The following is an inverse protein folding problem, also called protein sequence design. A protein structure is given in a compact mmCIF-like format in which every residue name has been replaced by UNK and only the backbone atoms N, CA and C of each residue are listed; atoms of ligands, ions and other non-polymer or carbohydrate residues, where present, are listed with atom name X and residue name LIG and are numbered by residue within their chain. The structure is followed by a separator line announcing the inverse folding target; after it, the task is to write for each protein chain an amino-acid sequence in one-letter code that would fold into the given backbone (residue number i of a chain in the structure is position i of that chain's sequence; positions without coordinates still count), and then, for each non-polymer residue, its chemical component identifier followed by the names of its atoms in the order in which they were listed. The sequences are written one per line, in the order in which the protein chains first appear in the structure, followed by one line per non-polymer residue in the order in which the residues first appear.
data_IF_251938631287
#
_entry.id   IF_251938631287
#
_cell.length_a   1.000
_cell.length_b   1.000
_cell.length_c   1.000
_cell.angle_alpha   90.00
_cell.angle_beta   90.00
_cell.angle_gamma   90.00
#
_symmetry.space_group_name_H-M   'P 1'
#
loop_
_entity.id
_entity.type
_entity.pdbx_description
1 polymer ?
#
# COMPACT_ATOMS: atom_id res chain seq x y z
N UNK A 1 -45.68 -65.39 -39.33
CA UNK A 1 -46.59 -66.03 -37.75
C UNK A 1 -45.13 -65.38 -36.24
N UNK A 2 -46.19 -64.86 -35.64
CA UNK A 2 -45.54 -64.49 -34.36
C UNK A 2 -45.11 -63.16 -33.92
N UNK A 3 -45.67 -62.56 -33.42
CA UNK A 3 -45.17 -61.06 -32.88
C UNK A 3 -44.51 -61.28 -31.76
N UNK A 4 -43.45 -60.68 -31.09
CA UNK A 4 -43.27 -60.36 -29.96
C UNK A 4 -43.11 -58.97 -29.37
N UNK A 5 -43.78 -58.58 -28.48
CA UNK A 5 -43.52 -57.29 -27.92
C UNK A 5 -42.13 -57.24 -27.34
N UNK A 6 -41.48 -56.35 -27.35
CA UNK A 6 -40.26 -55.74 -26.62
C UNK A 6 -41.31 -54.49 -25.99
N UNK A 7 -41.91 -54.08 -24.82
CA UNK A 7 -41.53 -53.27 -24.20
C UNK A 7 -40.52 -52.20 -23.58
N UNK A 8 -40.12 -51.11 -24.19
CA UNK A 8 -38.79 -50.76 -23.54
C UNK A 8 -39.61 -49.72 -22.32
N UNK A 9 -38.61 -49.89 -21.36
CA UNK A 9 -38.64 -49.30 -20.21
C UNK A 9 -37.96 -48.17 -20.22
N UNK A 10 -38.50 -46.59 -20.37
CA UNK A 10 -37.77 -45.57 -20.05
C UNK A 10 -37.46 -45.16 -18.55
N UNK A 11 -35.70 -45.78 -18.56
CA UNK A 11 -35.27 -45.33 -16.80
C UNK A 11 -35.23 -43.44 -17.26
N UNK A 12 -35.65 -43.15 -16.68
CA UNK A 12 -35.44 -41.40 -15.82
C UNK A 12 -34.47 -41.62 -15.40
N UNK A 13 -33.53 -41.10 -16.05
CA UNK A 13 -32.33 -40.65 -14.77
C UNK A 13 -32.42 -39.04 -14.95
N UNK A 14 -32.55 -39.27 -13.47
CA UNK A 14 -32.73 -37.41 -13.13
C UNK A 14 -30.93 -37.55 -12.32
N UNK A 15 -30.54 -36.31 -13.01
CA UNK A 15 -29.38 -36.12 -12.89
C UNK A 15 -29.20 -34.77 -11.79
N UNK A 16 -29.25 -35.48 -10.40
CA UNK A 16 -29.14 -34.43 -9.24
C UNK A 16 -27.90 -33.37 -9.73
N UNK A 17 -28.15 -32.03 -10.41
CA UNK A 17 -26.42 -31.46 -10.33
C UNK A 17 -26.79 -30.60 -8.89
N UNK A 18 -25.72 -31.12 -7.90
CA UNK A 18 -25.13 -30.25 -6.45
C UNK A 18 -24.52 -29.46 -7.00
N UNK A 19 -25.63 -28.19 -6.64
CA UNK A 19 -24.82 -26.45 -6.76
C UNK A 19 -24.21 -26.59 -5.86
N UNK A 20 -22.57 -27.27 -5.74
CA UNK A 20 -21.67 -26.68 -4.38
C UNK A 20 -22.13 -25.36 -4.80
N UNK A 21 -22.45 -24.64 -2.96
CA UNK A 21 -22.60 -23.14 -3.10
C UNK A 21 -21.15 -22.77 -2.64
N UNK A 22 -20.38 -22.04 -3.17
CA UNK A 22 -19.07 -21.54 -2.96
C UNK A 22 -19.19 -20.15 -1.91
N UNK A 23 -19.66 -20.76 -0.71
CA UNK A 23 -19.37 -19.93 0.42
C UNK A 23 -17.85 -19.20 0.70
N UNK A 24 -17.77 -17.89 -0.08
CA UNK A 24 -16.08 -17.40 0.22
C UNK A 24 -15.76 -17.52 1.69
N UNK A 25 -15.38 -18.42 2.32
CA UNK A 25 -15.28 -18.65 3.84
C UNK A 25 -13.97 -17.33 3.83
N UNK A 26 -14.57 -16.56 4.71
CA UNK A 26 -13.99 -15.45 5.23
C UNK A 26 -13.01 -16.18 6.61
N UNK A 27 -12.06 -15.80 6.13
CA UNK A 27 -10.80 -16.27 7.24
C UNK A 27 -11.21 -15.21 7.89
N UNK A 28 -11.91 -15.30 8.87
CA UNK A 28 -11.71 -14.22 10.47
C UNK A 28 -10.62 -14.80 11.03
N UNK A 29 -9.30 -14.13 10.55
CA UNK A 29 -8.12 -14.22 11.36
C UNK A 29 -8.45 -13.53 12.92
N UNK A 30 -8.84 -14.69 13.38
CA UNK A 30 -9.18 -14.56 14.88
C UNK A 30 -7.84 -14.13 15.69
N UNK A 31 -7.21 -13.05 15.04
CA UNK A 31 -6.00 -12.36 15.96
C UNK A 31 -6.54 -11.79 17.27
N UNK A 32 -5.78 -11.93 18.44
CA UNK A 32 -6.06 -11.67 19.71
C UNK A 32 -6.33 -9.78 19.33
N UNK A 33 -7.03 -9.28 19.71
CA UNK A 33 -7.11 -7.64 20.03
C UNK A 33 -5.51 -7.52 20.51
N UNK A 34 -5.22 -6.55 20.13
CA UNK A 34 -4.36 -5.94 20.96
C UNK A 34 -3.87 -5.59 22.53
N UNK A 35 -3.40 -6.13 23.18
CA UNK A 35 -3.61 -5.80 24.55
C UNK A 35 -3.03 -4.37 25.07
N UNK A 36 -2.86 -3.58 24.17
CA UNK A 36 -2.48 -1.72 24.54
C UNK A 36 -3.99 -0.90 24.41
N UNK A 37 -3.98 -0.15 25.40
CA UNK A 37 -5.15 0.75 25.30
C UNK A 37 -4.90 1.59 24.33
N UNK A 38 -3.95 2.10 24.14
CA UNK A 38 -3.15 2.72 22.30
C UNK A 38 -1.85 2.65 21.94
N UNK A 39 -2.15 2.09 20.61
CA UNK A 39 -1.61 1.90 19.57
C UNK A 39 -0.66 2.87 18.85
N UNK A 40 0.89 3.14 18.64
CA UNK A 40 1.18 3.53 18.15
C UNK A 40 1.54 3.65 16.71
N UNK A 41 1.23 5.14 16.07
CA UNK A 41 0.95 4.53 14.66
C UNK A 41 2.13 5.91 14.31
N UNK A 42 3.83 4.88 13.78
CA UNK A 42 4.68 5.46 13.14
C UNK A 42 4.83 5.75 11.84
N UNK A 43 4.95 7.42 11.71
CA UNK A 43 4.68 8.05 10.19
C UNK A 43 6.36 8.56 10.08
N UNK A 44 6.68 7.87 8.78
CA UNK A 44 8.37 8.19 8.58
C UNK A 44 8.65 9.31 7.92
N UNK A 45 7.64 10.26 7.88
CA UNK A 45 7.81 11.18 7.56
C UNK A 45 7.63 12.79 8.42
N UNK A 46 8.12 14.00 7.49
CA UNK A 46 7.83 15.15 9.15
C UNK A 46 6.54 15.81 9.05
N UNK A 47 6.17 16.76 10.41
CA UNK A 47 4.90 17.03 10.19
C UNK A 47 4.53 17.88 9.09
N UNK A 48 3.62 17.91 8.47
CA UNK A 48 2.86 19.42 7.46
C UNK A 48 2.95 17.98 6.25
N UNK A 49 3.17 16.90 5.65
CA UNK A 49 3.28 16.21 5.20
C UNK A 49 2.21 16.01 4.53
N UNK A 50 1.08 15.09 3.51
CA UNK A 50 0.25 14.39 3.45
C UNK A 50 0.63 12.91 3.54
N UNK A 51 1.23 12.66 4.15
CA UNK A 51 1.20 10.77 4.82
C UNK A 51 0.65 11.04 5.99
N UNK A 52 1.01 12.37 6.80
CA UNK A 52 0.72 12.72 8.45
C UNK A 52 -0.83 13.56 8.33
N UNK A 53 -1.09 14.28 7.18
CA UNK A 53 -2.46 14.52 7.18
C UNK A 53 -3.63 13.59 6.92
N UNK A 54 -2.99 12.69 6.12
CA UNK A 54 -4.04 11.19 5.79
C UNK A 54 -4.24 10.70 7.58
N UNK A 55 -2.86 10.36 7.51
CA UNK A 55 -2.68 9.49 9.17
C UNK A 55 -3.91 10.08 10.02
N UNK A 56 -3.20 11.60 9.56
CA UNK A 56 -4.09 12.44 11.28
C UNK A 56 -5.84 12.34 11.17
N UNK A 57 -6.30 12.42 9.94
CA UNK A 57 -7.74 11.70 9.74
C UNK A 57 -7.88 10.39 10.03
N UNK A 58 -7.13 9.55 9.77
CA UNK A 58 -7.53 8.62 10.33
C UNK A 58 -7.46 7.80 11.45
N UNK A 59 -6.57 8.47 12.30
CA UNK A 59 -6.53 8.74 14.11
C UNK A 59 -7.57 9.46 14.74
N UNK A 60 -7.96 10.64 13.97
CA UNK A 60 -9.39 11.47 14.27
C UNK A 60 -10.87 10.31 13.94
N UNK A 61 -10.58 9.81 12.84
CA UNK A 61 -11.80 9.10 12.83
C UNK A 61 -11.91 7.67 13.59
N UNK A 62 -10.50 6.69 13.91
CA UNK A 62 -10.82 5.68 15.05
C UNK A 62 -10.75 6.45 16.35
N UNK A 63 -10.91 7.66 16.66
CA UNK A 63 -11.52 8.22 18.12
C UNK A 63 -12.37 8.36 17.94
N UNK A 64 -13.07 8.82 17.06
CA UNK A 64 -14.75 8.87 17.14
C UNK A 64 -15.33 7.52 16.71
N UNK A 65 -14.98 6.37 16.52
CA UNK A 65 -15.55 5.27 16.47
C UNK A 65 -15.77 4.06 18.03
N UNK A 66 -15.21 5.43 19.01
CA UNK A 66 -15.63 4.64 20.19
C UNK A 66 -14.87 3.66 20.34
N UNK A 67 -14.11 3.20 19.50
CA UNK A 67 -13.42 1.40 20.11
C UNK A 67 -12.59 1.66 20.94
N UNK A 68 -12.14 0.23 21.70
CA UNK A 68 -10.96 0.31 22.73
C UNK A 68 -9.85 0.58 22.82
N UNK A 69 -8.77 0.17 21.64
CA UNK A 69 -7.42 1.40 21.35
C UNK A 69 -7.76 2.41 20.67
N UNK A 70 -7.27 3.41 21.49
CA UNK A 70 -6.52 4.36 20.63
C UNK A 70 -5.11 4.65 19.83
N UNK A 71 -5.22 5.28 18.31
CA UNK A 71 -4.15 5.41 18.06
C UNK A 71 -3.40 6.39 18.00
N UNK A 72 -1.90 6.61 18.10
CA UNK A 72 -1.36 7.47 18.47
C UNK A 72 -0.72 8.25 17.28
N UNK A 73 -0.04 9.20 16.76
CA UNK A 73 0.30 9.11 15.95
C UNK A 73 1.90 9.72 16.24
N UNK A 74 3.20 9.20 15.84
CA UNK A 74 4.01 9.27 16.04
C UNK A 74 5.22 9.83 14.67
N UNK A 75 5.67 10.99 14.34
CA UNK A 75 6.71 11.05 13.31
C UNK A 75 8.04 10.52 13.80
N UNK A 76 8.52 9.99 12.77
CA UNK A 76 10.16 9.59 12.57
C UNK A 76 10.55 10.12 11.15
N UNK A 77 10.78 11.26 11.00
CA UNK A 77 11.65 11.12 10.10
C UNK A 77 12.86 11.32 9.79
N UNK A 78 13.49 10.94 8.29
CA UNK A 78 14.96 10.75 8.39
C UNK A 78 15.01 9.84 7.08
N UNK A 79 16.35 9.80 6.18
CA UNK A 79 17.14 8.94 5.75
C UNK A 79 16.07 8.68 4.85
N UNK A 80 15.15 9.03 4.21
CA UNK A 80 13.81 8.64 2.84
C UNK A 80 12.98 8.18 3.81
N UNK A 81 12.55 7.61 5.02
CA UNK A 81 11.64 7.27 5.50
C UNK A 81 12.54 6.18 6.44
N UNK A 82 13.30 5.72 6.07
CA UNK A 82 14.24 4.46 7.04
C UNK A 82 14.76 4.45 7.89
N UNK A 83 14.60 5.63 8.67
CA UNK A 83 14.41 6.01 10.44
C UNK A 83 13.24 5.37 10.95
N UNK A 84 12.03 5.99 10.32
CA UNK A 84 10.94 5.04 11.22
C UNK A 84 10.71 3.65 10.30
N UNK A 85 11.24 3.45 9.32
CA UNK A 85 10.94 2.01 9.22
C UNK A 85 11.85 1.39 10.04
N UNK A 86 12.99 1.50 10.21
CA UNK A 86 13.91 0.62 11.08
C UNK A 86 13.31 0.89 12.72
N UNK A 87 12.67 1.95 12.82
CA UNK A 87 11.94 1.63 14.66
C UNK A 87 11.28 1.02 14.59
N UNK A 88 10.26 0.79 13.62
CA UNK A 88 8.91 -0.03 13.30
C UNK A 88 9.28 -1.52 13.35
N UNK A 89 10.19 -1.96 12.35
CA UNK A 89 10.93 -2.96 12.28
C UNK A 89 11.66 -3.76 13.42
N UNK A 90 12.04 -2.84 14.54
CA UNK A 90 12.72 -3.08 16.06
C UNK A 90 11.31 -3.13 16.81
N UNK A 91 10.07 -3.23 16.58
CA UNK A 91 8.72 -3.04 17.64
C UNK A 91 8.81 -4.44 17.86
N UNK A 92 7.62 -4.86 19.21
CA UNK A 92 7.90 -5.96 19.32
C UNK A 92 6.43 -6.39 18.53
N UNK A 93 6.24 -7.46 18.19
CA UNK A 93 5.15 -7.78 17.62
C UNK A 93 3.76 -8.34 18.27
N UNK A 94 3.48 -7.24 18.94
CA UNK A 94 2.41 -7.24 19.56
C UNK A 94 0.75 -6.49 19.36
N UNK A 95 0.98 -5.87 17.90
CA UNK A 95 0.01 -5.05 17.53
C UNK A 95 -0.33 -3.40 18.13
N UNK A 96 0.55 -3.25 19.33
CA UNK A 96 0.89 -1.93 19.44
C UNK A 96 1.58 -1.11 19.09
N UNK A 97 2.48 -1.58 17.62
CA UNK A 97 3.30 -0.56 16.72
C UNK A 97 2.84 -0.71 15.62
N UNK A 98 1.58 0.39 14.91
CA UNK A 98 1.63 0.20 13.70
C UNK A 98 2.61 1.43 12.77
N UNK A 99 2.82 0.81 11.74
CA UNK A 99 4.10 1.40 10.65
C UNK A 99 2.95 1.72 9.39
N UNK A 100 3.21 3.49 9.29
CA UNK A 100 2.53 3.89 7.77
C UNK A 100 3.68 3.58 7.19
N UNK A 101 3.56 2.59 6.18
CA UNK A 101 4.70 1.94 5.25
C UNK A 101 4.22 3.05 3.87
N UNK A 102 5.41 3.61 3.77
CA UNK A 102 5.76 3.83 1.95
C UNK A 102 6.31 3.36 1.02
N UNK A 103 5.91 3.47 -0.37
CA UNK A 103 6.99 2.37 -1.44
C UNK A 103 8.16 3.15 -1.55
N UNK A 104 8.91 4.33 -0.58
CA UNK A 104 9.84 4.73 -0.69
C UNK A 104 10.43 3.13 0.52
N UNK A 105 10.29 2.36 1.09
CA UNK A 105 10.51 1.14 1.99
C UNK A 105 11.04 0.18 1.15
N UNK A 106 10.08 -0.09 -0.02
CA UNK A 106 10.55 -1.09 -0.57
C UNK A 106 11.42 -0.90 -1.69
N UNK A 107 11.61 0.52 -2.02
CA UNK A 107 12.89 1.04 -3.03
C UNK A 107 14.42 0.88 -2.55
N UNK A 108 13.84 1.41 -0.68
CA UNK A 108 15.08 1.24 0.04
C UNK A 108 15.41 -0.33 0.42
N UNK A 109 14.42 -1.10 0.24
CA UNK A 109 15.35 -2.37 0.11
C UNK A 109 15.66 -3.04 -0.76
N UNK A 110 15.30 -2.82 -1.67
CA UNK A 110 16.15 -2.90 -3.48
C UNK A 110 17.30 -2.68 -3.41
N UNK A 111 17.96 -0.97 -2.74
CA UNK A 111 18.50 -0.60 -3.21
C UNK A 111 19.58 -0.58 -2.27
N UNK A 112 19.47 -1.56 -1.16
CA UNK A 112 20.55 -1.95 0.10
C UNK A 112 20.16 -1.27 1.34
N UNK A 113 19.53 -0.57 1.23
CA UNK A 113 19.67 0.70 2.52
C UNK A 113 19.09 0.33 4.14
N UNK A 114 18.34 -0.28 3.75
CA UNK A 114 17.62 -1.27 4.85
C UNK A 114 17.91 -2.72 4.77
N UNK A 115 18.11 -4.11 5.39
CA UNK A 115 18.39 -5.17 5.53
C UNK A 115 17.10 -5.88 5.43
N UNK A 116 15.63 -5.48 5.20
CA UNK A 116 14.42 -5.79 5.49
C UNK A 116 13.40 -5.05 4.51
N UNK A 117 12.16 -6.27 4.46
CA UNK A 117 11.54 -6.28 3.39
C UNK A 117 10.09 -5.66 3.90
N UNK A 118 8.75 -5.31 2.87
CA UNK A 118 7.49 -4.90 3.88
C UNK A 118 7.39 -6.49 4.50
N UNK A 119 7.77 -7.20 3.91
CA UNK A 119 7.17 -8.79 4.60
C UNK A 119 7.59 -9.01 6.23
N UNK A 120 8.47 -7.93 6.60
CA UNK A 120 9.18 -7.78 8.02
C UNK A 120 7.46 -7.24 8.80
N UNK A 121 6.57 -7.21 8.12
CA UNK A 121 5.23 -6.12 8.87
C UNK A 121 4.11 -7.09 8.55
N UNK A 122 2.87 -7.56 9.54
CA UNK A 122 2.15 -7.99 9.05
C UNK A 122 0.99 -7.03 8.04
N UNK A 123 0.34 -7.27 7.13
CA UNK A 123 -0.28 -6.16 6.27
C UNK A 123 -1.19 -5.77 6.48
N UNK A 124 -2.09 -4.58 7.16
CA UNK A 124 -2.91 -4.39 7.60
C UNK A 124 -4.32 -4.31 6.66
N UNK A 125 -4.02 -3.03 5.76
CA UNK A 125 -4.84 -2.02 4.92
C UNK A 125 -3.96 -1.41 3.95
N UNK A 126 -4.30 -1.19 2.73
CA UNK A 126 -3.64 -0.38 1.87
C UNK A 126 -4.77 0.65 1.93
N UNK A 127 -4.38 1.97 2.59
CA UNK A 127 -5.71 3.57 2.63
C UNK A 127 -5.13 3.67 1.86
N UNK A 128 -4.70 4.61 0.68
CA UNK A 128 -4.33 5.37 -0.13
C UNK A 128 -3.95 4.80 -1.70
N UNK A 129 -4.06 4.85 -2.83
CA UNK A 129 -3.16 5.26 -3.58
C UNK A 129 -3.09 6.66 -4.03
N UNK A 130 -2.33 7.19 -4.52
CA UNK A 130 -2.10 8.38 -5.48
C UNK A 130 -0.91 8.75 -6.48
N UNK A 131 -1.31 9.47 -7.35
CA UNK A 131 -0.64 9.02 -8.85
C UNK A 131 0.84 10.32 -8.12
N UNK A 132 1.36 10.01 -8.53
CA UNK A 132 2.72 10.99 -8.70
C UNK A 132 2.55 12.09 -9.63
N UNK A 133 2.56 13.66 -9.65
CA UNK A 133 2.71 14.33 -10.43
C UNK A 133 3.94 15.03 -10.84
N UNK A 134 4.32 15.28 -12.16
CA UNK A 134 5.55 16.46 -12.29
C UNK A 134 5.23 17.90 -12.20
N UNK A 135 5.41 18.67 -11.28
CA UNK A 135 5.71 19.93 -11.12
C UNK A 135 6.44 20.74 -11.74
N UNK A 136 6.47 22.10 -12.46
CA UNK A 136 7.24 22.64 -12.68
C UNK A 136 7.46 24.39 -11.46
N UNK A 137 8.27 25.16 -11.71
CA UNK A 137 7.91 26.63 -11.75
C UNK A 137 7.44 27.31 -12.82
N UNK A 138 6.08 28.30 -12.28
CA UNK A 138 5.56 28.81 -13.66
C UNK A 138 6.63 29.76 -14.47
N UNK A 139 7.45 29.81 -14.13
CA UNK A 139 8.62 30.58 -15.06
C UNK A 139 9.75 30.00 -16.45
N UNK A 140 9.09 28.45 -16.08
CA UNK A 140 9.79 27.75 -16.77
C UNK A 140 9.16 28.31 -18.57
N UNK A 141 10.13 27.99 -19.26
CA UNK A 141 9.89 27.91 -21.03
C UNK A 141 9.24 27.11 -21.63
N UNK A 142 8.30 26.05 -21.14
CA UNK A 142 7.71 24.52 -21.27
C UNK A 142 6.32 24.81 -20.25
N UNK A 143 5.33 24.52 -21.09
CA UNK A 143 3.98 24.37 -21.05
C UNK A 143 3.42 23.09 -20.61
N UNK A 144 4.08 22.03 -21.34
CA UNK A 144 3.32 20.55 -20.73
C UNK A 144 5.06 19.50 -20.99
N UNK A 145 4.40 18.27 -20.99
CA UNK A 145 5.12 17.46 -20.90
C UNK A 145 6.01 17.53 -22.06
N UNK A 146 5.78 17.10 -22.87
CA UNK A 146 6.35 17.17 -24.45
C UNK A 146 7.62 18.39 -24.64
N UNK A 147 7.00 19.13 -24.55
CA UNK A 147 7.99 20.45 -24.47
C UNK A 147 9.30 20.70 -23.44
N UNK A 148 8.78 20.03 -22.31
CA UNK A 148 9.50 19.50 -21.10
C UNK A 148 10.77 18.94 -22.00
N UNK A 149 10.28 17.23 -22.28
CA UNK A 149 11.04 16.84 -22.97
C UNK A 149 11.64 17.12 -24.11
N UNK A 150 11.63 17.75 -24.94
CA UNK A 150 12.17 18.52 -26.18
C UNK A 150 13.33 19.59 -25.28
N UNK A 151 13.23 19.98 -24.58
CA UNK A 151 14.45 21.39 -23.80
C UNK A 151 14.92 20.87 -23.34
N UNK A 152 14.72 19.10 -22.20
CA UNK A 152 15.98 18.47 -22.10
C UNK A 152 16.71 17.75 -22.91
N UNK A 153 16.30 17.50 -23.99
CA UNK A 153 16.86 16.71 -24.89
C UNK A 153 17.64 17.83 -25.88
N UNK A 154 17.21 18.83 -25.60
CA UNK A 154 18.07 19.56 -26.71
C UNK A 154 19.47 19.77 -25.48
N UNK A 155 18.75 20.00 -24.44
CA UNK A 155 20.04 20.83 -23.42
C UNK A 155 20.08 19.24 -22.13
N UNK A 156 21.09 18.66 -21.97
CA UNK A 156 20.92 17.83 -21.69
C UNK A 156 21.55 18.53 -19.74
N UNK A 157 21.44 18.20 -19.09
CA UNK A 157 21.89 18.46 -17.71
C UNK A 157 21.61 19.72 -17.47
N UNK A 158 20.51 20.52 -17.97
CA UNK A 158 20.18 22.14 -17.51
C UNK A 158 19.02 22.49 -16.74
N UNK A 159 18.48 21.40 -16.39
CA UNK A 159 17.24 21.33 -15.79
C UNK A 159 17.33 20.41 -14.35
N UNK A 160 17.15 21.25 -13.31
CA UNK A 160 17.50 20.87 -12.01
C UNK A 160 16.35 20.27 -11.72
N UNK A 161 16.41 19.00 -11.09
CA UNK A 161 14.88 18.46 -10.48
C UNK A 161 15.14 18.26 -9.11
N UNK A 162 14.17 18.66 -8.25
CA UNK A 162 14.12 18.02 -7.03
C UNK A 162 13.66 16.33 -6.48
N UNK A 163 14.29 16.44 -5.63
CA UNK A 163 13.88 14.76 -5.03
C UNK A 163 14.67 14.11 -3.93
N UNK A 164 13.25 13.46 -3.43
CA UNK A 164 14.29 12.99 -1.75
C UNK A 164 15.00 11.70 -2.12
N UNK A 165 16.60 11.94 -1.65
CA UNK A 165 17.39 10.89 -2.06
C UNK A 165 16.46 9.37 -1.17
N UNK A 166 16.86 8.21 -2.25
CA UNK A 166 16.48 6.96 -1.82
C UNK A 166 14.89 7.18 -2.02
N UNK A 167 14.20 7.82 -2.44
CA UNK A 167 12.63 7.97 -2.13
C UNK A 167 11.90 7.47 -3.62
N UNK A 168 10.98 7.45 -3.82
CA UNK A 168 10.18 6.92 -5.56
C UNK A 168 10.27 8.30 -6.07
N UNK A 169 10.47 9.54 -5.78
CA UNK A 169 10.78 10.46 -6.27
C UNK A 169 12.01 11.04 -6.96
N UNK A 170 13.28 10.28 -6.77
CA UNK A 170 14.51 9.70 -7.25
C UNK A 170 14.13 8.85 -8.24
N UNK A 171 13.71 7.80 -7.72
CA UNK A 171 13.73 6.56 -9.51
C UNK A 171 12.51 7.21 -10.46
N UNK A 172 11.68 7.88 -10.29
CA UNK A 172 10.68 8.58 -11.43
C UNK A 172 11.95 9.14 -12.25
N UNK A 173 12.77 10.13 -11.63
CA UNK A 173 13.39 11.26 -12.18
C UNK A 173 14.88 10.55 -13.32
N UNK A 174 14.96 9.12 -12.72
CA UNK A 174 16.06 8.14 -13.27
C UNK A 174 15.53 7.09 -14.41
N UNK A 175 14.16 7.23 -14.29
CA UNK A 175 13.66 6.29 -15.03
C UNK A 175 13.36 7.34 -16.37
N UNK A 176 12.73 8.79 -16.33
CA UNK A 176 12.93 9.52 -16.92
C UNK A 176 14.09 10.12 -17.76
N UNK A 177 15.38 9.98 -17.53
CA UNK A 177 16.80 10.81 -17.81
C UNK A 177 16.98 9.52 -18.90
#
# INVERSE_FOLDING_TARGET
MKKSLFRGLAANVCVLVAVAAYTPSVVQAAGQAPKCSTAKLIVPWKAGGGTQVIFAIFEKVVQQMNVDSKIKLVMIPGQGGNKGAKEAAKSKPDGCTLFAIHQSAVTSYLNGRIPFHYDNFETIALLTSTPDIVGASKDVPWNNFAEFKEATLAAPGTVKVGATFGSTSQFYWLVLE
#
